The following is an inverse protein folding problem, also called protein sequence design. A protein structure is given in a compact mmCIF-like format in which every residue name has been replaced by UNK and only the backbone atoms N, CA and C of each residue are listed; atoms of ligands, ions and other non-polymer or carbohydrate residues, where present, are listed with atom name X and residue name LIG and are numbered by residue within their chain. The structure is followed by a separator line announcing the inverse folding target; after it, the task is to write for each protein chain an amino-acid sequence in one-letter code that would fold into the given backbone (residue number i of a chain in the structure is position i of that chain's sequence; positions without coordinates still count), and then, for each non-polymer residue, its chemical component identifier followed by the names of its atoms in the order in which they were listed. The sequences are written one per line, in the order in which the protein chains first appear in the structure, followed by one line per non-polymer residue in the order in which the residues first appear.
data_IF_896755517658
#
_entry.id   IF_896755517658
#
_cell.length_a   1.000
_cell.length_b   1.000
_cell.length_c   1.000
_cell.angle_alpha   90.00
_cell.angle_beta   90.00
_cell.angle_gamma   90.00
#
_symmetry.space_group_name_H-M   'P 1'
#
loop_
_entity.id
_entity.type
_entity.pdbx_description
1 polymer ?
#
# COMPACT_ATOMS: atom_id res chain seq x y z
N UNK A 1 24.44 3.77 16.52
CA UNK A 1 23.79 2.02 16.64
C UNK A 1 23.94 1.11 15.06
N UNK A 2 24.28 -0.02 15.60
CA UNK A 2 24.88 -0.70 14.65
C UNK A 2 23.22 -1.31 15.47
N UNK A 3 21.86 -1.25 13.80
CA UNK A 3 20.85 -2.08 14.40
C UNK A 3 21.16 -3.67 13.29
N UNK A 4 20.94 -5.01 14.20
CA UNK A 4 21.30 -5.84 13.07
C UNK A 4 19.73 -6.27 12.52
N UNK A 5 19.29 -5.77 11.22
CA UNK A 5 18.45 -5.95 10.73
C UNK A 5 17.37 -7.48 10.66
N UNK A 6 18.43 -8.68 10.38
CA UNK A 6 18.43 -9.42 10.88
C UNK A 6 17.62 -10.42 12.12
N UNK A 7 17.53 -9.44 13.17
CA UNK A 7 17.29 -9.35 14.58
C UNK A 7 15.82 -9.15 14.47
N UNK A 8 15.67 -7.84 13.55
CA UNK A 8 14.58 -7.20 13.70
C UNK A 8 13.23 -7.39 12.80
N UNK A 9 13.59 -8.10 12.11
CA UNK A 9 13.11 -8.29 11.18
C UNK A 9 11.42 -9.35 11.78
N UNK A 10 10.43 -9.18 11.00
CA UNK A 10 9.19 -10.08 11.98
C UNK A 10 9.10 -11.37 11.28
N UNK A 11 10.18 -11.92 10.43
CA UNK A 11 9.85 -12.79 9.63
C UNK A 11 10.94 -14.18 10.84
N UNK A 12 10.04 -14.76 11.23
CA UNK A 12 10.60 -15.98 12.62
C UNK A 12 11.02 -17.69 11.24
N UNK A 13 11.90 -18.56 11.53
CA UNK A 13 11.73 -19.28 11.52
C UNK A 13 11.05 -20.50 11.91
N UNK A 14 10.01 -20.38 12.74
CA UNK A 14 8.74 -21.45 12.92
C UNK A 14 7.47 -20.37 12.00
N UNK A 15 7.23 -19.16 11.98
CA UNK A 15 6.60 -18.97 11.19
C UNK A 15 6.89 -19.48 9.13
N UNK A 16 8.04 -19.47 8.62
CA UNK A 16 8.24 -20.00 7.51
C UNK A 16 8.09 -21.48 7.72
N UNK A 17 8.26 -21.88 8.37
CA UNK A 17 8.29 -23.55 8.76
C UNK A 17 6.78 -23.90 8.43
N UNK A 18 5.62 -23.12 9.21
CA UNK A 18 4.52 -22.97 8.79
C UNK A 18 3.68 -22.85 7.48
N UNK A 19 4.34 -21.66 6.92
CA UNK A 19 4.30 -21.46 5.71
C UNK A 19 5.01 -22.66 4.51
N UNK A 20 5.79 -23.18 5.11
CA UNK A 20 6.18 -24.54 4.30
C UNK A 20 5.09 -25.13 4.57
N UNK A 21 4.90 -26.04 5.27
CA UNK A 21 4.13 -27.27 5.79
C UNK A 21 2.40 -26.67 5.04
N UNK A 22 1.87 -25.65 4.90
CA UNK A 22 0.99 -25.08 4.32
C UNK A 22 0.66 -25.36 2.86
N UNK A 23 2.16 -24.88 1.92
CA UNK A 23 2.63 -24.88 1.09
C UNK A 23 2.12 -26.61 0.19
N UNK A 24 3.26 -27.55 1.27
CA UNK A 24 3.16 -28.76 0.97
C UNK A 24 2.05 -29.28 0.78
N UNK A 25 0.37 -29.19 2.17
CA UNK A 25 -0.35 -29.36 1.79
C UNK A 25 -1.55 -29.01 0.84
N UNK A 26 -0.85 -27.37 0.23
CA UNK A 26 -2.02 -27.15 -0.59
C UNK A 26 -1.57 -27.81 -1.80
N UNK A 27 -0.38 -28.27 -2.13
CA UNK A 27 0.20 -29.14 -3.56
C UNK A 27 -0.28 -30.98 -3.40
N UNK A 28 -0.40 -31.29 -2.35
CA UNK A 28 -1.21 -32.69 -1.97
C UNK A 28 -2.68 -32.89 -1.53
N UNK A 29 -2.96 -32.02 -3.18
CA UNK A 29 -4.74 -32.00 -3.30
C UNK A 29 -4.52 -33.10 -4.31
N UNK A 30 -5.96 -34.33 -3.88
CA UNK A 30 -6.35 -34.55 -4.66
C UNK A 30 -7.45 -34.12 -5.96
N UNK A 31 -7.19 -33.13 -6.75
CA UNK A 31 -8.07 -33.00 -7.98
C UNK A 31 -8.57 -33.67 -8.77
N UNK A 32 -9.90 -33.71 -8.63
CA UNK A 32 -11.15 -34.08 -9.74
C UNK A 32 -10.79 -35.22 -10.27
N UNK A 33 -11.96 -36.59 -10.63
CA UNK A 33 -11.46 -37.93 -10.89
C UNK A 33 -10.29 -38.53 -11.52
N UNK A 34 -9.27 -37.87 -12.43
CA UNK A 34 -7.85 -38.05 -13.05
C UNK A 34 -6.51 -37.48 -12.54
N UNK A 35 -6.86 -36.58 -11.43
CA UNK A 35 -4.99 -35.97 -10.82
C UNK A 35 -5.20 -36.59 -9.62
N UNK A 36 -4.78 -37.73 -8.52
CA UNK A 36 -4.43 -37.62 -7.35
C UNK A 36 -3.21 -37.89 -6.93
N UNK A 37 -2.77 -36.49 -7.14
CA UNK A 37 -0.79 -35.48 -6.68
C UNK A 37 -1.09 -35.64 -5.10
N UNK A 38 -1.10 -36.69 -4.03
CA UNK A 38 -1.05 -37.12 -3.01
C UNK A 38 0.89 -37.71 -3.44
N UNK A 39 1.34 -36.89 -2.24
CA UNK A 39 2.76 -37.14 -1.79
C UNK A 39 3.19 -38.51 -0.56
N UNK A 40 3.98 -39.49 -1.63
CA UNK A 40 4.33 -40.58 -0.32
C UNK A 40 5.04 -40.06 0.39
N UNK A 41 5.10 -40.75 2.13
CA UNK A 41 5.91 -40.09 3.04
C UNK A 41 7.28 -39.93 2.55
N UNK A 42 8.15 -40.98 1.53
CA UNK A 42 9.26 -40.95 1.40
C UNK A 42 9.18 -39.41 0.07
N UNK A 43 8.77 -39.12 -0.58
CA UNK A 43 8.60 -38.11 -1.46
C UNK A 43 8.24 -36.79 -0.69
N UNK A 44 7.88 -36.70 0.71
CA UNK A 44 7.93 -35.71 1.60
C UNK A 44 9.25 -35.67 1.98
N UNK A 45 9.83 -36.83 2.58
CA UNK A 45 11.34 -36.76 3.26
C UNK A 45 12.29 -36.07 2.02
N UNK A 46 12.37 -36.80 1.18
CA UNK A 46 13.19 -36.17 0.44
C UNK A 46 12.95 -34.14 -0.45
N UNK A 47 11.51 -33.89 0.41
CA UNK A 47 11.67 -32.48 -0.29
C UNK A 47 11.96 -31.34 1.17
N UNK A 48 11.31 -32.07 2.39
CA UNK A 48 11.81 -31.55 3.54
C UNK A 48 13.29 -31.58 3.63
N UNK A 49 14.41 -32.77 3.16
CA UNK A 49 15.96 -32.63 3.00
C UNK A 49 16.14 -31.70 2.66
N UNK A 50 15.59 -31.91 0.99
CA UNK A 50 15.97 -30.62 0.01
C UNK A 50 15.70 -28.95 0.26
N UNK A 51 14.80 -28.94 0.93
CA UNK A 51 14.50 -27.23 1.66
C UNK A 51 15.31 -27.05 2.67
N UNK A 52 15.75 -28.52 3.95
CA UNK A 52 16.35 -27.99 4.85
C UNK A 52 18.31 -27.62 4.12
N UNK A 53 18.66 -28.37 3.10
CA UNK A 53 20.06 -28.03 2.46
C UNK A 53 20.02 -27.26 2.07
N UNK A 54 18.72 -26.56 1.03
CA UNK A 54 19.06 -25.28 -0.07
C UNK A 54 18.80 -24.09 0.85
N UNK A 55 17.25 -23.89 1.10
CA UNK A 55 16.17 -23.11 1.86
C UNK A 55 17.13 -22.80 3.15
N UNK A 56 16.80 -23.15 4.35
CA UNK A 56 17.17 -23.41 5.44
C UNK A 56 18.62 -22.87 5.96
N UNK A 57 19.04 -23.83 5.12
CA UNK A 57 20.54 -23.36 5.49
C UNK A 57 21.18 -21.84 5.11
N UNK A 58 20.75 -21.14 4.02
CA UNK A 58 20.54 -20.14 3.76
C UNK A 58 19.59 -19.17 4.47
N UNK A 59 19.29 -19.19 5.64
CA UNK A 59 17.64 -18.39 6.02
C UNK A 59 18.05 -16.90 6.36
N UNK A 60 19.47 -16.77 7.20
CA UNK A 60 19.56 -15.31 7.56
C UNK A 60 20.00 -14.90 6.06
N UNK A 61 20.60 -15.22 5.43
CA UNK A 61 21.04 -14.39 4.27
C UNK A 61 19.42 -13.79 3.30
N UNK A 62 18.39 -14.55 3.24
CA UNK A 62 17.32 -14.66 2.28
C UNK A 62 16.69 -13.70 3.38
N UNK A 63 16.64 -13.28 5.08
CA UNK A 63 15.57 -12.74 4.98
C UNK A 63 16.39 -11.50 5.62
N UNK A 64 18.12 -11.35 5.56
CA UNK A 64 18.22 -9.73 5.37
C UNK A 64 17.67 -9.23 3.87
N UNK A 65 17.59 -10.07 2.75
CA UNK A 65 17.69 -9.81 0.90
C UNK A 65 16.10 -9.07 0.93
N UNK A 66 15.45 -9.70 1.68
CA UNK A 66 13.98 -9.72 1.64
C UNK A 66 13.34 -8.70 2.84
N UNK A 67 14.08 -8.56 4.05
CA UNK A 67 13.82 -7.57 4.78
C UNK A 67 13.90 -5.66 4.20
N UNK A 68 12.86 -4.96 3.87
CA UNK A 68 12.87 -3.65 3.44
C UNK A 68 13.31 -2.77 4.22
N UNK A 69 14.44 -1.85 3.65
CA UNK A 69 15.15 -0.90 4.56
C UNK A 69 14.20 0.21 4.69
N UNK A 70 13.53 0.39 5.58
CA UNK A 70 12.99 1.68 5.89
C UNK A 70 13.83 3.08 6.56
N UNK A 71 13.89 3.50 5.18
CA UNK A 71 14.60 5.09 5.70
C UNK A 71 14.06 5.93 6.28
N UNK A 72 13.80 6.07 7.78
CA UNK A 72 13.17 7.41 8.30
C UNK A 72 13.89 8.55 7.96
N UNK A 73 13.20 9.54 7.34
CA UNK A 73 13.79 11.06 7.25
C UNK A 73 13.28 11.99 8.27
N UNK A 74 13.82 12.38 9.32
CA UNK A 74 13.05 13.46 10.28
C UNK A 74 13.56 14.96 9.90
N UNK A 75 12.43 15.58 9.42
CA UNK A 75 12.76 17.13 8.98
C UNK A 75 12.13 17.63 9.79
N UNK A 76 13.07 18.09 10.57
CA UNK A 76 12.32 19.84 11.40
C UNK A 76 12.09 20.73 10.69
N UNK A 77 10.57 21.35 11.15
CA UNK A 77 10.27 22.23 10.33
C UNK A 77 10.43 23.67 11.75
N UNK A 78 10.82 24.81 11.29
CA UNK A 78 10.40 25.85 12.41
C UNK A 78 9.60 26.39 13.12
N UNK A 79 9.59 26.57 14.42
CA UNK A 79 8.61 26.35 15.29
C UNK A 79 7.07 27.33 14.63
N UNK A 80 7.51 27.93 13.78
CA UNK A 80 6.47 29.29 13.10
C UNK A 80 6.53 29.04 11.43
N UNK A 81 6.65 27.72 10.76
CA UNK A 81 6.94 27.82 9.12
C UNK A 81 5.48 28.00 8.60
N UNK A 82 5.29 29.54 7.62
CA UNK A 82 4.18 29.40 7.16
C UNK A 82 4.14 28.10 5.89
N UNK A 83 3.10 27.56 6.32
CA UNK A 83 2.53 26.50 5.19
C UNK A 83 2.42 26.84 3.76
N UNK A 84 3.70 26.97 3.26
CA UNK A 84 3.59 27.64 2.03
C UNK A 84 3.01 26.64 1.07
N UNK A 85 2.22 26.92 0.19
CA UNK A 85 1.15 25.57 -0.84
C UNK A 85 2.30 25.30 -1.76
N UNK A 86 2.47 23.65 -1.85
CA UNK A 86 3.04 23.74 -3.44
C UNK A 86 2.48 24.41 -4.50
N UNK A 87 3.63 24.69 -5.26
CA UNK A 87 3.40 25.41 -6.84
C UNK A 87 2.28 24.62 -7.01
N UNK A 88 1.32 25.36 -7.46
CA UNK A 88 0.27 24.84 -8.25
C UNK A 88 0.18 23.81 -9.53
N UNK A 89 0.49 23.09 -9.87
CA UNK A 89 0.41 22.22 -11.03
C UNK A 89 -0.44 22.81 -12.08
N UNK A 90 0.71 22.83 -13.06
CA UNK A 90 0.52 23.64 -14.30
C UNK A 90 -1.30 23.32 -14.95
N UNK A 91 -1.93 24.27 -15.85
CA UNK A 91 -3.24 23.68 -15.89
C UNK A 91 -3.44 22.59 -17.05
N UNK A 92 -2.48 22.86 -18.11
CA UNK A 92 -2.17 21.18 -18.99
C UNK A 92 -2.44 20.38 -18.12
N UNK A 93 -1.96 20.21 -16.29
CA UNK A 93 -2.83 18.57 -15.90
C UNK A 93 -3.98 18.78 -15.11
N UNK A 94 -4.57 19.98 -15.47
CA UNK A 94 -6.00 20.46 -14.53
C UNK A 94 -6.87 19.06 -15.40
N UNK A 95 -7.85 18.79 -14.70
CA UNK A 95 -9.19 18.00 -15.10
C UNK A 95 -9.83 18.50 -15.02
N UNK A 96 -10.74 19.19 -16.38
CA UNK A 96 -12.21 19.47 -16.06
C UNK A 96 -13.07 19.17 -15.01
N UNK A 97 -13.42 19.58 -14.11
CA UNK A 97 -14.14 19.57 -13.43
C UNK A 97 -15.77 19.98 -14.21
N UNK A 98 -16.61 18.66 -14.47
CA UNK A 98 -17.59 18.75 -14.69
C UNK A 98 -18.43 19.22 -13.66
N UNK A 99 -19.42 20.12 -13.51
CA UNK A 99 -20.13 20.13 -12.61
C UNK A 99 -20.98 18.99 -11.82
N UNK A 100 -19.90 18.47 -10.87
CA UNK A 100 -21.32 17.21 -10.72
C UNK A 100 -22.74 17.90 -10.53
N UNK A 101 -23.25 16.82 -11.37
CA UNK A 101 -25.01 17.27 -11.49
C UNK A 101 -25.59 17.73 -10.14
N UNK A 102 -26.24 18.49 -9.57
CA UNK A 102 -27.16 18.63 -8.22
C UNK A 102 -27.88 18.06 -8.36
N UNK A 103 -27.67 17.17 -7.14
CA UNK A 103 -28.77 15.81 -6.66
C UNK A 103 -30.30 16.92 -6.70
N UNK A 104 -31.07 16.35 -7.38
CA UNK A 104 -32.54 16.84 -7.72
C UNK A 104 -33.14 16.76 -6.37
N UNK A 105 -33.33 18.32 -5.50
CA UNK A 105 -33.61 18.50 -4.35
C UNK A 105 -33.37 18.91 -3.28
N UNK A 106 -33.18 20.72 -3.65
CA UNK A 106 -32.84 21.79 -3.25
C UNK A 106 -33.62 22.84 -3.91
N UNK A 107 -34.61 23.42 -3.23
CA UNK A 107 -35.69 23.99 -3.61
C UNK A 107 -34.80 25.67 -3.22
N UNK A 108 -34.80 26.47 -4.26
CA UNK A 108 -34.66 27.90 -4.23
C UNK A 108 -35.71 28.39 -3.81
N UNK A 109 -35.49 28.93 -1.94
CA UNK A 109 -35.86 29.75 -1.61
C UNK A 109 -35.73 31.59 -2.22
N UNK A 110 -36.20 31.91 -3.04
CA UNK A 110 -36.30 32.99 -3.35
C UNK A 110 -36.27 34.21 -2.58
N UNK A 111 -35.23 34.58 -2.38
CA UNK A 111 -35.60 36.20 -1.20
C UNK A 111 -35.15 37.13 -2.06
N UNK A 112 -36.78 37.53 -2.67
CA UNK A 112 -36.72 39.29 -2.91
C UNK A 112 -36.05 39.98 -2.31
N UNK A 113 -35.11 40.87 -2.61
CA UNK A 113 -35.12 42.49 -2.12
C UNK A 113 -34.62 43.23 -3.10
N UNK A 114 -35.47 43.81 -3.94
CA UNK A 114 -35.16 45.25 -4.87
C UNK A 114 -34.49 46.63 -3.96
N UNK A 115 -33.16 46.48 -4.69
CA UNK A 115 -32.57 48.10 -4.70
C UNK A 115 -31.37 48.13 -5.54
N UNK A 116 -32.20 48.80 -7.20
CA UNK A 116 -31.96 49.88 -7.66
C UNK A 116 -30.73 50.39 -8.51
N UNK A 117 -30.75 50.70 -9.90
CA UNK A 117 -30.06 50.71 -10.78
C UNK A 117 -29.06 51.98 -10.83
N UNK A 118 -27.78 51.79 -10.23
CA UNK A 118 -26.84 52.94 -11.46
C UNK A 118 -27.08 54.46 -11.70
N UNK A 119 -26.52 55.27 -11.88
CA UNK A 119 -25.32 55.21 -12.73
C UNK A 119 -23.74 56.23 -12.33
N UNK A 120 -23.00 55.75 -12.65
CA UNK A 120 -21.39 56.70 -13.08
C UNK A 120 -21.59 58.14 -13.80
N UNK A 121 -20.77 58.79 -12.55
CA UNK A 121 -20.28 59.94 -13.43
C UNK A 121 -18.94 60.11 -13.08
N UNK A 122 -17.93 60.82 -13.88
CA UNK A 122 -16.77 60.67 -14.11
C UNK A 122 -16.46 62.60 -14.36
N UNK A 123 -15.14 62.68 -13.56
CA UNK A 123 -14.81 64.23 -13.65
C UNK A 123 -15.17 65.54 -12.49
N UNK A 124 -14.82 66.21 -12.39
CA UNK A 124 -13.80 67.09 -12.37
C UNK A 124 -12.56 67.49 -11.34
#
# INVERSE_FOLDING_TARGET
MKRDFARDSKTDLKSSFECFQATLLTHSVNRSPKSVGIFSREEVAVIVDYVTNSYYRHFQLYKCIFTPYYHMHFVQREINDVQTPEAPRPLCQGFLHTAKPLPPGEILEEHDTEENLEPLSVVE
#
